data_IF_511684212113
#
_entry.id   IF_511684212113
#
_cell.length_a   1.000
_cell.length_b   1.000
_cell.length_c   1.000
_cell.angle_alpha   90.00
_cell.angle_beta   90.00
_cell.angle_gamma   90.00
#
_symmetry.space_group_name_H-M   'P 1'
#
loop_
_entity.id
_entity.type
_entity.pdbx_description
1 polymer ?
#
# COMPACT_ATOMS: atom_id res chain seq x y z
N UNK A 1 5.91 -17.78 -24.04
CA UNK A 1 5.73 -16.24 -24.70
C UNK A 1 5.67 -15.38 -23.41
N UNK A 2 6.85 -14.99 -23.32
CA UNK A 2 6.89 -14.20 -21.94
C UNK A 2 7.00 -12.87 -22.36
N UNK A 3 5.78 -12.17 -21.34
CA UNK A 3 5.14 -11.03 -21.56
C UNK A 3 5.88 -10.53 -19.97
N UNK A 4 6.82 -9.64 -20.32
CA UNK A 4 7.62 -8.93 -19.37
C UNK A 4 6.39 -7.95 -18.54
N UNK A 5 6.32 -8.30 -17.10
CA UNK A 5 5.43 -7.60 -16.30
C UNK A 5 6.39 -6.07 -15.99
N UNK A 6 6.24 -5.30 -17.08
CA UNK A 6 6.92 -3.97 -16.86
C UNK A 6 5.74 -3.08 -16.01
N UNK A 7 5.77 -3.59 -14.84
CA UNK A 7 4.50 -2.98 -14.06
C UNK A 7 5.11 -1.75 -13.19
N UNK A 8 4.90 -0.83 -12.96
CA UNK A 8 5.50 0.25 -12.38
C UNK A 8 6.65 0.84 -12.93
N UNK A 9 7.59 0.51 -14.01
CA UNK A 9 9.03 1.31 -14.31
C UNK A 9 8.59 3.06 -13.76
N UNK A 10 8.86 3.51 -12.64
CA UNK A 10 8.73 4.85 -12.64
C UNK A 10 8.87 5.05 -10.91
N UNK A 11 8.17 4.05 -9.33
CA UNK A 11 8.24 4.75 -8.51
C UNK A 11 9.08 4.32 -6.95
N UNK A 12 10.05 3.69 -7.63
CA UNK A 12 11.68 3.26 -7.08
C UNK A 12 12.54 2.48 -7.15
N UNK A 13 13.22 1.46 -6.09
CA UNK A 13 13.87 0.48 -5.66
C UNK A 13 13.28 -0.06 -5.72
N UNK A 14 12.32 -0.69 -4.76
CA UNK A 14 11.22 -1.33 -3.86
C UNK A 14 9.93 -2.37 -4.42
N UNK A 15 10.25 -3.16 -4.20
CA UNK A 15 9.57 -4.57 -5.10
C UNK A 15 8.03 -3.97 -4.84
N UNK A 16 7.28 -2.96 -6.04
CA UNK A 16 5.91 -2.79 -5.78
C UNK A 16 4.98 -3.77 -5.85
N UNK A 17 4.56 -5.04 -5.20
CA UNK A 17 3.28 -5.53 -5.46
C UNK A 17 2.32 -4.72 -5.37
N UNK A 18 1.48 -4.95 -7.25
CA UNK A 18 0.45 -3.95 -7.28
C UNK A 18 -1.13 -4.95 -6.82
N UNK A 19 -1.82 -4.99 -5.84
CA UNK A 19 -3.14 -5.19 -5.59
C UNK A 19 -3.94 -4.71 -6.54
N UNK A 20 -4.45 -4.95 -7.49
CA UNK A 20 -5.43 -5.25 -8.77
C UNK A 20 -6.96 -5.65 -8.14
N UNK A 21 -7.70 -4.87 -8.32
CA UNK A 21 -8.99 -5.44 -7.81
C UNK A 21 -9.92 -5.66 -8.94
N UNK A 22 -10.40 -6.80 -9.14
CA UNK A 22 -10.67 -7.49 -10.55
C UNK A 22 -12.42 -7.46 -10.14
N UNK A 23 -12.64 -7.03 -9.34
CA UNK A 23 -14.35 -7.07 -8.51
C UNK A 23 -15.06 -5.99 -8.77
N UNK A 24 -16.21 -5.94 -9.23
CA UNK A 24 -16.93 -4.54 -9.37
C UNK A 24 -17.41 -4.21 -7.67
N UNK A 25 -16.85 -2.94 -7.14
CA UNK A 25 -16.80 -2.69 -5.45
C UNK A 25 -15.89 -2.87 -5.34
N UNK A 26 -14.24 -3.41 -5.48
CA UNK A 26 -13.00 -3.29 -5.35
C UNK A 26 -12.73 -1.89 -5.42
N UNK A 27 -11.54 -1.85 -5.03
CA UNK A 27 -10.97 -0.49 -4.87
C UNK A 27 -10.19 0.00 -6.22
N UNK A 28 -10.47 0.36 -6.79
CA UNK A 28 -10.16 1.16 -8.15
C UNK A 28 -8.37 1.23 -8.07
N UNK A 29 -7.34 1.22 -8.79
CA UNK A 29 -6.29 1.96 -8.86
C UNK A 29 -4.97 0.56 -7.91
N UNK A 30 -3.96 1.44 -7.49
CA UNK A 30 -3.13 0.27 -7.55
C UNK A 30 -2.61 0.13 -6.15
N UNK A 31 -2.53 -0.58 -4.92
CA UNK A 31 -2.15 -0.93 -3.61
C UNK A 31 -0.59 -0.83 -3.56
N UNK A 32 0.03 0.30 -3.03
CA UNK A 32 1.35 -0.03 -2.65
C UNK A 32 1.79 -0.65 -1.32
N UNK A 33 2.79 -1.53 -0.49
CA UNK A 33 2.82 -1.76 0.32
C UNK A 33 4.69 -1.16 0.80
N UNK A 34 4.84 -0.43 1.91
CA UNK A 34 6.44 0.24 2.36
C UNK A 34 6.46 -0.49 3.61
N UNK A 35 7.51 -1.15 3.85
CA UNK A 35 7.81 -1.22 4.92
C UNK A 35 9.05 -0.56 5.60
N UNK A 36 8.51 -0.17 6.76
CA UNK A 36 9.36 0.76 8.00
C UNK A 36 9.75 -0.01 9.09
N UNK A 37 10.86 -0.62 9.40
CA UNK A 37 11.22 -1.37 10.29
C UNK A 37 10.45 -2.48 10.94
N UNK A 38 9.94 -2.40 12.01
CA UNK A 38 8.47 -3.67 12.44
C UNK A 38 7.16 -2.97 11.78
N UNK A 39 7.04 -2.18 10.79
CA UNK A 39 5.99 -1.56 9.97
C UNK A 39 5.65 -2.14 8.75
N UNK A 40 4.56 -2.73 8.36
CA UNK A 40 4.32 -2.37 6.56
C UNK A 40 2.64 -1.38 6.87
N UNK A 41 3.38 -0.57 5.85
CA UNK A 41 2.07 0.19 5.60
C UNK A 41 2.03 0.13 4.03
N UNK A 42 0.10 0.04 3.92
CA UNK A 42 -0.26 -0.06 2.77
C UNK A 42 -1.09 1.38 1.96
N UNK A 43 -0.34 1.72 1.31
CA UNK A 43 -1.00 2.68 0.53
C UNK A 43 -1.78 2.81 -1.07
N UNK A 44 -2.96 3.18 -0.79
CA UNK A 44 -3.43 3.51 -2.67
C UNK A 44 -3.26 4.58 -3.23
N UNK A 45 -2.80 3.84 -4.12
CA UNK A 45 -2.48 5.18 -5.16
C UNK A 45 -3.48 5.33 -6.12
N UNK A 46 -3.64 7.18 -5.73
CA UNK A 46 -4.91 7.79 -6.52
C UNK A 46 -4.10 9.11 -7.19
N UNK A 47 -4.74 9.42 -8.42
CA UNK A 47 -4.46 10.37 -9.45
C UNK A 47 -4.89 11.52 -9.30
N UNK A 48 -3.95 12.27 -8.89
CA UNK A 48 -4.64 13.63 -8.72
C UNK A 48 -4.68 14.69 -9.66
N UNK A 49 -7.12 14.18 -9.29
CA UNK A 49 -7.35 15.03 -10.31
C UNK A 49 -7.22 16.50 -10.41
N UNK A 50 -7.24 17.12 -9.59
CA UNK A 50 -7.38 18.57 -9.24
C UNK A 50 -6.22 19.70 -9.60
N UNK A 51 -6.54 20.64 -9.50
CA UNK A 51 -5.10 21.71 -9.39
C UNK A 51 -4.79 21.70 -8.42
N UNK A 52 -3.44 21.83 -8.41
CA UNK A 52 -2.34 21.66 -7.20
C UNK A 52 -2.90 22.96 -6.20
N UNK A 53 -2.74 22.74 -4.76
CA UNK A 53 -2.37 24.09 -4.46
C UNK A 53 -0.96 24.36 -4.47
N UNK A 54 -1.16 26.23 -4.46
CA UNK A 54 0.79 26.80 -4.56
C UNK A 54 1.72 25.79 -3.87
N UNK A 55 1.18 25.77 -2.51
CA UNK A 55 2.51 24.35 -1.95
C UNK A 55 2.52 23.11 -2.04
N UNK A 56 1.62 22.60 -3.20
CA UNK A 56 1.68 21.40 -3.92
C UNK A 56 2.50 21.49 -5.28
N UNK A 57 2.48 23.15 -5.67
CA UNK A 57 2.99 23.01 -6.85
C UNK A 57 4.67 23.35 -7.02
N UNK A 58 4.70 24.36 -5.70
CA UNK A 58 6.35 25.08 -5.22
C UNK A 58 7.23 23.54 -4.81
N UNK A 59 6.07 22.54 -4.42
CA UNK A 59 7.26 21.46 -4.12
C UNK A 59 7.45 20.13 -5.45
N UNK A 60 6.62 20.19 -5.77
CA UNK A 60 6.68 19.89 -7.19
C UNK A 60 7.64 20.25 -7.83
N UNK A 61 7.63 21.34 -8.65
CA UNK A 61 8.54 22.09 -9.36
C UNK A 61 9.72 21.86 -8.67
N UNK A 62 9.90 22.37 -7.32
CA UNK A 62 11.20 21.78 -6.90
C UNK A 62 12.17 20.56 -7.14
N UNK A 63 11.07 19.30 -7.00
CA UNK A 63 11.40 17.97 -7.30
C UNK A 63 11.71 17.63 -8.94
N UNK A 64 10.96 18.36 -9.34
CA UNK A 64 11.10 18.49 -11.01
C UNK A 64 12.74 19.19 -11.37
N UNK A 65 13.03 19.98 -11.03
CA UNK A 65 14.51 20.77 -10.84
C UNK A 65 15.24 19.67 -10.46
N UNK A 66 15.23 18.96 -9.31
CA UNK A 66 16.21 18.25 -8.82
C UNK A 66 16.57 16.83 -9.55
N UNK A 67 15.34 15.97 -9.70
CA UNK A 67 15.13 14.55 -10.36
C UNK A 67 14.79 14.24 -11.85
N UNK A 68 13.93 15.78 -12.44
CA UNK A 68 13.28 15.83 -13.81
C UNK A 68 12.25 15.40 -13.22
N UNK A 69 10.72 15.94 -14.01
CA UNK A 69 9.69 14.69 -13.94
C UNK A 69 9.89 13.18 -13.73
N UNK A 70 8.98 13.06 -12.80
CA UNK A 70 8.05 11.56 -12.83
C UNK A 70 6.86 11.12 -12.63
N UNK A 71 6.01 10.59 -13.88
CA UNK A 71 4.65 9.99 -13.78
C UNK A 71 4.46 9.81 -12.38
N UNK A 72 5.52 9.15 -11.10
CA UNK A 72 5.06 8.99 -9.80
C UNK A 72 4.16 10.42 -8.79
N UNK A 73 4.86 11.78 -9.45
CA UNK A 73 4.84 12.73 -8.75
C UNK A 73 3.21 13.14 -9.30
N UNK A 74 2.82 12.57 -9.89
CA UNK A 74 0.98 12.50 -10.11
C UNK A 74 -0.13 11.89 -9.32
N UNK A 75 0.32 11.03 -8.38
CA UNK A 75 0.06 10.14 -7.74
C UNK A 75 -0.33 10.97 -6.01
N UNK A 76 -1.15 10.65 -5.24
CA UNK A 76 -1.33 10.53 -4.32
C UNK A 76 -0.93 9.33 -3.36
N UNK A 77 -0.92 9.22 -2.48
CA UNK A 77 -0.76 7.58 -1.54
C UNK A 77 -2.06 8.04 -0.49
N UNK A 78 -2.84 7.35 -0.68
CA UNK A 78 -4.00 7.41 0.51
C UNK A 78 -3.73 6.24 1.74
N UNK A 79 -3.17 6.08 3.17
CA UNK A 79 -2.94 5.24 3.93
C UNK A 79 -4.83 4.59 3.95
N UNK A 80 -4.05 2.78 3.71
CA UNK A 80 -5.49 2.01 3.89
C UNK A 80 -5.46 1.42 4.79
N UNK A 81 -3.71 0.55 5.39
CA UNK A 81 -4.10 -0.24 6.55
C UNK A 81 -2.16 -0.06 7.00
N UNK A 82 -1.72 -0.21 8.14
CA UNK A 82 -0.95 -0.44 8.98
C UNK A 82 -0.76 -1.58 9.32
N UNK A 83 0.45 -2.43 9.15
CA UNK A 83 0.37 -3.81 9.75
C UNK A 83 1.49 -3.79 10.53
N UNK A 84 1.40 -3.71 11.78
CA UNK A 84 2.80 -3.21 13.28
C UNK A 84 2.44 -4.43 13.98
N UNK A 85 3.88 -4.99 13.95
CA UNK A 85 4.80 -6.29 14.63
C UNK A 85 5.11 -5.62 16.08
N UNK A 86 4.59 -5.96 17.33
CA UNK A 86 4.68 -6.11 18.43
C UNK A 86 6.56 -6.57 18.80
N UNK A 87 6.88 -6.45 20.13
CA UNK A 87 7.93 -7.21 20.44
C UNK A 87 7.71 -9.15 20.84
N UNK A 88 6.73 -8.99 21.04
CA UNK A 88 5.63 -10.82 20.91
C UNK A 88 5.81 -11.33 19.44
N UNK A 89 6.07 -10.50 18.47
CA UNK A 89 6.28 -11.33 17.08
C UNK A 89 4.42 -11.25 16.67
N UNK A 90 3.29 -10.40 17.36
CA UNK A 90 2.05 -10.46 17.41
C UNK A 90 1.97 -9.05 16.25
N UNK A 91 1.32 -8.79 14.86
CA UNK A 91 0.90 -7.98 14.10
C UNK A 91 -0.34 -7.52 14.48
N UNK A 92 -0.72 -6.11 14.76
CA UNK A 92 -1.98 -5.71 14.54
C UNK A 92 -1.94 -5.31 13.54
N UNK A 93 -3.10 -5.10 12.67
CA UNK A 93 -3.90 -4.61 11.75
C UNK A 93 -4.45 -3.43 11.63
N UNK A 94 -4.32 -2.08 11.68
CA UNK A 94 -4.66 -1.18 12.13
C UNK A 94 -5.39 -0.25 10.83
N UNK A 95 -6.43 0.17 10.26
CA UNK A 95 -7.43 0.78 9.83
C UNK A 95 -6.94 2.33 9.65
N UNK A 96 -7.10 3.18 8.09
CA UNK A 96 -6.90 4.76 8.01
C UNK A 96 -7.34 4.89 9.59
N UNK A 97 -8.32 4.79 10.12
CA UNK A 97 -8.83 5.51 11.54
C UNK A 97 -8.06 5.14 12.69
N UNK A 98 -7.13 4.03 12.89
CA UNK A 98 -6.67 3.75 13.47
C UNK A 98 -7.23 2.83 14.58
N UNK A 99 -8.33 2.12 14.00
CA UNK A 99 -9.23 1.16 14.22
C UNK A 99 -8.05 -0.17 14.44
N UNK A 100 -8.05 -1.52 14.93
CA UNK A 100 -7.39 -2.90 14.63
C UNK A 100 -8.12 -3.28 14.10
N UNK A 101 -8.05 -4.05 13.03
CA UNK A 101 -9.01 -4.68 11.89
C UNK A 101 -9.09 -6.00 12.26
N UNK A 102 -7.95 -6.56 12.68
CA UNK A 102 -7.43 -7.90 12.52
C UNK A 102 -6.07 -8.01 13.32
N UNK A 103 -5.37 -9.06 14.16
CA UNK A 103 -4.41 -9.42 14.26
C UNK A 103 -4.21 -10.62 13.64
N UNK A 104 -2.62 -10.29 13.61
CA UNK A 104 -1.78 -11.66 12.90
C UNK A 104 -0.91 -12.28 13.77
N UNK A 105 -0.74 -13.27 13.91
CA UNK A 105 -0.31 -14.61 14.85
C UNK A 105 -0.09 -16.07 14.55
N UNK A 106 0.96 -16.47 14.74
CA UNK A 106 1.45 -17.44 14.16
C UNK A 106 1.06 -18.05 12.85
N UNK A 107 1.31 -16.86 11.94
CA UNK A 107 0.71 -17.46 10.42
C UNK A 107 -0.66 -17.51 10.29
N UNK A 108 -1.62 -17.07 11.27
CA UNK A 108 -2.98 -16.90 11.03
C UNK A 108 -3.10 -15.31 11.32
N UNK A 109 -4.21 -15.16 10.60
CA UNK A 109 -5.28 -13.70 10.12
C UNK A 109 -6.54 -14.10 10.90
N UNK A 110 -6.68 -13.14 12.07
CA UNK A 110 -7.73 -13.35 12.97
C UNK A 110 -8.64 -12.14 13.05
N UNK A 111 -9.69 -11.46 12.46
CA UNK A 111 -10.50 -10.33 12.73
C UNK A 111 -10.94 -10.30 13.57
N UNK A 112 -10.89 -8.68 14.21
CA UNK A 112 -11.35 -8.44 15.19
C UNK A 112 -13.08 -7.58 14.68
N UNK A 113 -14.07 -8.46 15.61
CA UNK A 113 -15.72 -8.18 15.32
C UNK A 113 -16.00 -8.10 13.72
N UNK A 114 -17.20 -7.65 13.70
CA UNK A 114 -18.02 -7.43 12.13
C UNK A 114 -17.88 -6.57 11.63
N UNK A 115 -16.46 -6.74 10.38
CA UNK A 115 -16.19 -6.11 9.18
C UNK A 115 -16.94 -6.90 8.06
N UNK A 116 -17.02 -5.64 7.14
CA UNK A 116 -17.40 -5.21 6.03
C UNK A 116 -17.28 -6.59 4.90
N UNK A 117 -17.21 -6.90 4.22
CA UNK A 117 -16.65 -8.09 3.26
C UNK A 117 -15.80 -7.28 2.63
N UNK A 118 -15.96 -6.16 1.65
CA UNK A 118 -15.02 -5.79 1.17
C UNK A 118 -13.56 -5.18 2.20
N UNK A 119 -13.95 -4.97 3.10
CA UNK A 119 -12.76 -4.57 3.78
C UNK A 119 -12.09 -6.07 4.06
N UNK A 120 -12.59 -7.19 4.76
CA UNK A 120 -11.58 -8.08 4.83
C UNK A 120 -11.22 -8.69 3.64
N UNK A 121 -11.87 -8.82 2.71
CA UNK A 121 -11.17 -8.64 0.77
C UNK A 121 -9.49 -8.38 0.80
N UNK A 122 -9.85 -6.55 1.11
CA UNK A 122 -8.87 -5.94 1.48
C UNK A 122 -7.60 -6.33 2.07
N UNK A 123 -8.04 -6.53 3.38
CA UNK A 123 -6.72 -7.19 4.51
C UNK A 123 -5.81 -8.77 4.26
N UNK A 124 -6.92 -9.38 3.65
CA UNK A 124 -6.76 -10.59 2.79
C UNK A 124 -5.57 -10.47 1.84
N UNK A 125 -5.78 -9.55 0.91
CA UNK A 125 -4.89 -9.43 0.02
C UNK A 125 -3.82 -8.44 0.52
N UNK A 126 -3.97 -7.82 1.17
CA UNK A 126 -2.45 -7.12 1.67
C UNK A 126 -1.68 -8.38 2.87
N UNK A 127 -2.94 -9.03 3.37
CA UNK A 127 -1.50 -9.68 4.12
C UNK A 127 -0.64 -10.56 3.42
N UNK A 128 -1.79 -11.29 2.49
CA UNK A 128 -1.26 -12.51 1.09
C UNK A 128 0.47 -11.58 0.72
N UNK A 129 0.28 -9.95 0.51
CA UNK A 129 1.24 -8.99 -0.22
C UNK A 129 1.87 -9.06 1.05
N UNK A 130 2.21 -9.09 2.03
CA UNK A 130 2.97 -8.93 3.14
C UNK A 130 3.90 -10.01 3.10
N UNK A 131 3.38 -11.44 3.25
CA UNK A 131 4.14 -12.79 3.38
C UNK A 131 5.10 -13.03 2.20
N UNK A 132 5.00 -12.33 0.53
CA UNK A 132 5.40 -12.88 -0.41
C UNK A 132 6.49 -12.17 -0.34
N UNK A 133 5.73 -10.36 0.18
CA UNK A 133 7.65 -9.33 -0.19
C UNK A 133 8.36 -9.87 0.77
N UNK A 134 8.25 -10.20 2.02
CA UNK A 134 8.99 -10.37 3.38
C UNK A 134 9.76 -11.75 2.96
N UNK A 135 9.01 -12.90 2.69
CA UNK A 135 9.38 -13.72 2.43
C UNK A 135 10.59 -13.78 1.20
N UNK A 136 10.46 -12.72 -0.22
CA UNK A 136 11.48 -12.93 -0.97
C UNK A 136 12.60 -11.89 -0.46
N UNK A 137 12.62 -11.52 0.78
CA UNK A 137 13.52 -10.48 1.26
C UNK A 137 15.06 -10.91 2.02
N UNK A 138 14.22 -12.93 2.55
CA UNK A 138 14.87 -13.72 3.69
C UNK A 138 15.92 -14.37 2.59
#
# INVERSE_FOLDING_TARGET
>A
MNIPFSFAAGLGPTPLIVIRGQKRGTIQGSIVMEKSGRSCKFYHMVPIKRALTKAEEDRMQALMHKRGYRDSDDWKKKLLLTAQENATKVAEWIDEYGTVVAVEKDDKLEFSGEIQTEKKDLVIACWACKGFVLDKTT
#
